data_IF_680629139133
#
_entry.id   IF_680629139133
#
_cell.length_a   1.000
_cell.length_b   1.000
_cell.length_c   1.000
_cell.angle_alpha   90.00
_cell.angle_beta   90.00
_cell.angle_gamma   90.00
#
_symmetry.space_group_name_H-M   'P 1'
#
loop_
_entity.id
_entity.type
_entity.pdbx_description
1 polymer ?
#
# COMPACT_ATOMS: atom_id res chain seq x y z
N UNK A 1 -31.99 10.40 -43.16
CA UNK A 1 -31.27 9.73 -42.34
C UNK A 1 -29.81 10.73 -41.48
N UNK A 2 -30.17 10.76 -40.59
CA UNK A 2 -29.38 11.61 -39.59
C UNK A 2 -29.52 10.79 -38.15
N UNK A 3 -28.02 9.86 -38.00
CA UNK A 3 -28.41 9.50 -36.33
C UNK A 3 -28.10 10.44 -35.05
N UNK A 4 -29.25 10.59 -34.59
CA UNK A 4 -28.91 11.30 -32.98
C UNK A 4 -28.50 10.82 -32.32
N UNK A 5 -27.08 10.67 -31.72
CA UNK A 5 -26.45 10.72 -30.51
C UNK A 5 -27.31 10.48 -29.35
N UNK A 6 -27.66 9.70 -28.71
CA UNK A 6 -28.36 9.88 -27.52
C UNK A 6 -27.26 10.17 -26.29
N UNK A 7 -27.47 10.97 -26.12
CA UNK A 7 -26.29 12.14 -24.76
C UNK A 7 -25.93 11.15 -23.82
N UNK A 8 -24.31 11.60 -23.24
CA UNK A 8 -24.22 10.90 -22.10
C UNK A 8 -25.44 11.41 -21.05
N UNK A 9 -25.72 9.63 -20.14
CA UNK A 9 -26.65 9.81 -18.73
C UNK A 9 -25.93 11.19 -17.84
N UNK A 10 -26.43 12.04 -17.57
CA UNK A 10 -26.60 12.58 -16.36
C UNK A 10 -27.02 11.95 -15.14
N UNK A 11 -26.30 11.96 -13.68
CA UNK A 11 -26.67 11.66 -12.79
C UNK A 11 -27.86 11.39 -11.98
N UNK A 12 -28.29 10.19 -12.06
CA UNK A 12 -29.15 9.66 -11.05
C UNK A 12 -29.78 7.97 -11.37
N UNK A 13 -28.92 7.55 -11.06
CA UNK A 13 -29.39 5.67 -10.54
C UNK A 13 -29.39 5.49 -8.94
N UNK A 14 -31.01 5.70 -8.54
CA UNK A 14 -30.75 5.11 -7.34
C UNK A 14 -30.41 3.44 -6.87
N UNK A 15 -29.20 3.15 -6.92
CA UNK A 15 -28.85 2.14 -6.42
C UNK A 15 -27.72 2.85 -5.69
N UNK A 16 -27.40 3.24 -4.65
CA UNK A 16 -26.65 3.84 -3.69
C UNK A 16 -25.60 2.21 -3.53
N UNK A 17 -25.04 2.16 -4.72
CA UNK A 17 -23.86 0.86 -4.53
C UNK A 17 -22.58 1.29 -4.20
N UNK A 18 -22.17 1.32 -2.82
CA UNK A 18 -21.22 2.26 -2.29
C UNK A 18 -20.32 0.91 -2.42
N UNK A 19 -18.83 0.99 -2.70
CA UNK A 19 -17.46 -0.15 -3.24
C UNK A 19 -17.36 0.02 -2.13
N UNK A 20 -17.26 -2.05 -1.89
CA UNK A 20 -16.67 -2.15 -0.52
C UNK A 20 -15.16 -2.15 -0.30
N UNK A 21 -14.76 -1.57 -1.47
CA UNK A 21 -12.83 -1.57 -1.00
C UNK A 21 -12.88 0.43 -0.61
N UNK A 22 -13.79 0.58 -0.22
CA UNK A 22 -14.01 1.85 0.54
C UNK A 22 -13.68 1.91 1.61
N UNK A 23 -13.77 0.78 2.67
CA UNK A 23 -13.56 0.49 4.09
C UNK A 23 -11.97 -0.24 3.58
N UNK A 24 -11.05 -0.05 2.88
CA UNK A 24 -10.11 -0.87 2.80
C UNK A 24 -9.65 -1.98 3.81
N UNK A 25 -10.98 -3.47 3.06
CA UNK A 25 -10.63 -4.33 4.22
C UNK A 25 -9.54 -5.22 4.05
N UNK A 26 -8.59 -5.00 3.09
CA UNK A 26 -8.03 -5.79 2.81
C UNK A 26 -6.56 -5.61 3.18
N UNK A 27 -5.76 -6.41 4.75
CA UNK A 27 -4.23 -5.88 5.11
C UNK A 27 -3.08 -6.47 4.88
N UNK A 28 -1.84 -6.30 5.35
CA UNK A 28 -0.84 -6.54 4.66
C UNK A 28 -0.28 -6.43 3.29
N UNK A 29 -0.62 -5.45 3.06
CA UNK A 29 -0.68 -5.22 1.13
C UNK A 29 -1.34 -6.30 0.41
N UNK A 30 -2.88 -6.80 0.32
CA UNK A 30 -3.29 -7.40 -0.19
C UNK A 30 -4.33 -6.36 -1.43
N UNK A 31 -4.70 -7.04 -2.25
CA UNK A 31 -4.89 -5.15 -3.27
C UNK A 31 -6.80 -6.10 -3.29
N UNK A 32 -7.39 -4.92 -2.77
CA UNK A 32 -9.06 -5.21 -3.01
C UNK A 32 -9.64 -5.21 -4.58
N UNK A 33 -10.44 -6.05 -4.74
CA UNK A 33 -11.03 -5.83 -6.26
C UNK A 33 -12.23 -6.25 -6.08
N UNK A 34 -13.61 -5.60 -6.80
CA UNK A 34 -14.78 -5.75 -6.31
C UNK A 34 -14.84 -6.89 -7.45
N UNK A 35 -15.76 -7.57 -6.83
CA UNK A 35 -16.32 -8.71 -7.99
C UNK A 35 -18.15 -8.96 -8.03
N UNK A 36 -18.33 -8.04 -8.33
CA UNK A 36 -20.06 -7.42 -8.57
C UNK A 36 -20.36 -6.14 -8.00
N UNK A 37 -21.79 -5.88 -7.65
CA UNK A 37 -21.96 -4.82 -6.61
C UNK A 37 -21.35 -4.92 -5.35
N UNK A 38 -22.02 -5.52 -4.78
CA UNK A 38 -21.69 -5.45 -2.69
C UNK A 38 -20.43 -6.32 -2.46
N UNK A 39 -20.06 -7.22 -3.32
CA UNK A 39 -18.74 -7.87 -3.08
C UNK A 39 -17.34 -7.76 -3.53
N UNK A 40 -16.47 -7.88 -2.70
CA UNK A 40 -14.95 -7.69 -2.86
C UNK A 40 -14.37 -8.78 -2.57
N UNK A 41 -13.44 -9.08 -3.28
CA UNK A 41 -11.85 -10.09 -3.12
C UNK A 41 -10.67 -9.71 -2.83
N UNK A 42 -10.11 -10.03 -1.93
CA UNK A 42 -8.74 -9.37 -1.19
C UNK A 42 -7.74 -10.44 -2.18
N UNK A 43 -6.64 -9.94 -3.27
CA UNK A 43 -5.35 -11.10 -3.92
C UNK A 43 -4.72 -10.61 -3.12
N UNK A 44 -4.46 -11.68 -1.74
CA UNK A 44 -3.41 -12.24 -0.96
C UNK A 44 -1.72 -12.73 -1.63
N UNK A 45 -1.66 -12.78 -3.30
CA UNK A 45 -0.32 -13.26 -3.65
C UNK A 45 0.47 -12.43 -3.10
N UNK A 46 1.75 -13.14 -2.71
CA UNK A 46 2.98 -13.12 -2.63
C UNK A 46 3.07 -12.02 -1.11
N UNK A 47 2.30 -11.93 -0.29
CA UNK A 47 2.12 -11.14 0.93
C UNK A 47 2.79 -12.09 1.78
N UNK A 48 2.44 -13.26 2.15
CA UNK A 48 3.21 -14.48 3.04
C UNK A 48 1.22 -14.56 4.06
N UNK A 49 0.45 -14.05 3.73
CA UNK A 49 -1.01 -14.17 4.25
C UNK A 49 -2.08 -14.79 3.17
N UNK A 50 -3.26 -15.58 4.02
CA UNK A 50 -4.07 -15.60 3.85
C UNK A 50 -5.65 -15.48 4.44
N UNK A 51 -6.27 -15.84 3.86
CA UNK A 51 -7.72 -15.52 4.42
C UNK A 51 -8.21 -14.75 3.87
N UNK A 52 -9.95 -14.07 3.81
CA UNK A 52 -10.63 -13.35 3.33
C UNK A 52 -10.32 -11.69 3.85
N UNK A 53 -9.33 -11.63 4.65
CA UNK A 53 -8.74 -10.20 4.44
C UNK A 53 -6.99 -9.93 4.51
N UNK A 54 -6.69 -11.34 4.13
CA UNK A 54 -5.21 -11.52 4.41
C UNK A 54 -4.27 -11.17 5.44
N UNK A 55 -5.25 -11.58 6.84
CA UNK A 55 -4.65 -11.57 7.95
C UNK A 55 -4.01 -12.79 8.47
N UNK A 56 -4.45 -13.68 8.25
CA UNK A 56 -3.94 -15.06 8.42
C UNK A 56 -2.19 -15.58 7.99
N UNK A 57 -1.31 -15.45 8.77
CA UNK A 57 -0.13 -15.83 8.34
C UNK A 57 0.27 -17.03 7.86
N UNK A 58 1.14 -17.45 6.95
CA UNK A 58 2.04 -18.57 6.94
C UNK A 58 3.32 -18.54 7.64
N UNK A 59 3.19 -20.01 8.12
CA UNK A 59 4.53 -20.24 9.10
C UNK A 59 6.02 -19.72 8.84
N UNK A 60 6.22 -19.85 7.84
CA UNK A 60 7.35 -18.16 7.78
C UNK A 60 7.23 -16.75 7.94
N UNK A 61 6.32 -16.30 7.30
CA UNK A 61 5.82 -15.00 7.96
C UNK A 61 5.41 -14.52 9.06
N UNK A 62 4.72 -15.47 9.49
CA UNK A 62 4.46 -15.38 10.92
C UNK A 62 5.83 -15.48 11.72
N UNK A 63 7.05 -16.25 11.33
CA UNK A 63 8.37 -16.45 12.16
C UNK A 63 9.14 -15.13 12.18
N UNK A 64 8.65 -14.41 10.48
CA UNK A 64 9.79 -13.48 10.71
C UNK A 64 8.94 -12.01 11.43
N UNK A 65 7.31 -12.48 11.65
CA UNK A 65 7.03 -10.94 11.97
C UNK A 65 7.26 -11.08 13.31
N UNK A 66 7.50 -12.52 14.17
CA UNK A 66 7.95 -12.43 15.84
C UNK A 66 9.49 -12.44 16.15
N UNK A 67 10.31 -12.34 14.88
CA UNK A 67 11.33 -12.21 15.35
C UNK A 67 11.96 -11.12 14.55
N UNK A 68 11.13 -9.83 14.41
CA UNK A 68 11.17 -8.04 13.62
C UNK A 68 10.88 -7.54 14.84
N UNK A 69 12.16 -7.02 15.49
CA UNK A 69 12.28 -6.08 16.55
C UNK A 69 11.20 -4.98 16.21
N UNK A 70 11.16 -4.01 17.03
CA UNK A 70 10.82 -2.83 17.05
C UNK A 70 11.39 -1.80 16.14
N UNK A 71 10.81 -0.61 15.62
CA UNK A 71 11.78 0.00 15.05
C UNK A 71 12.65 0.94 15.97
N UNK A 72 12.28 1.28 16.97
CA UNK A 72 12.90 2.35 17.81
C UNK A 72 13.74 1.18 18.61
N UNK A 73 13.82 -0.17 18.88
CA UNK A 73 14.68 -1.01 19.26
C UNK A 73 16.22 -0.98 17.92
N UNK A 74 15.59 -0.96 16.91
CA UNK A 74 16.87 -1.58 15.43
C UNK A 74 17.42 0.10 15.45
N UNK A 75 16.76 1.44 15.57
CA UNK A 75 17.44 2.42 16.38
C UNK A 75 18.50 2.78 17.49
N UNK A 76 18.28 2.15 18.86
CA UNK A 76 18.68 2.30 19.74
C UNK A 76 20.17 1.23 19.76
N UNK A 77 19.95 0.11 18.90
CA UNK A 77 21.06 -0.95 18.96
C UNK A 77 22.36 -0.27 17.62
N UNK A 78 21.10 0.69 16.70
CA UNK A 78 22.06 1.56 15.60
C UNK A 78 23.42 2.87 15.92
N UNK A 79 22.66 3.26 17.24
CA UNK A 79 22.88 4.47 18.08
C UNK A 79 24.15 4.35 19.37
N UNK A 80 23.56 3.19 19.94
CA UNK A 80 24.31 3.11 21.65
C UNK A 80 25.57 2.51 21.70
N UNK A 81 25.42 1.86 20.38
CA UNK A 81 26.79 0.80 21.13
C UNK A 81 28.06 1.03 19.97
N UNK A 82 28.53 2.46 19.73
CA UNK A 82 29.82 2.83 19.05
C UNK A 82 30.68 2.22 19.18
N UNK A 83 31.75 1.11 19.94
CA UNK A 83 32.67 0.94 20.37
C UNK A 83 32.32 -1.01 19.45
N UNK A 84 31.04 -1.10 19.73
CA UNK A 84 30.84 -2.67 18.41
C UNK A 84 30.90 -1.66 16.76
N UNK A 85 30.07 -0.72 16.22
CA UNK A 85 29.96 -0.06 15.34
C UNK A 85 31.27 -0.09 14.55
N UNK A 86 32.44 0.71 15.40
CA UNK A 86 33.96 1.21 14.51
C UNK A 86 34.52 -0.18 14.79
N UNK A 87 34.33 -1.51 15.44
CA UNK A 87 34.64 -2.76 14.95
C UNK A 87 34.32 -3.12 13.87
N UNK A 88 32.71 -3.01 13.78
CA UNK A 88 32.00 -3.70 12.28
C UNK A 88 32.63 -2.78 11.41
N UNK A 89 32.88 -1.52 11.46
CA UNK A 89 32.96 -0.31 10.43
C UNK A 89 34.31 -0.91 9.45
N UNK A 90 35.60 -1.10 10.74
CA UNK A 90 36.56 -1.44 9.78
C UNK A 90 37.02 -2.31 8.97
N UNK A 91 35.55 -3.89 9.28
CA UNK A 91 36.40 -5.17 8.82
C UNK A 91 35.16 -4.88 7.39
N UNK A 92 35.90 -4.92 6.09
CA UNK A 92 35.40 -4.60 4.92
C UNK A 92 33.63 -5.91 4.70
N UNK A 93 34.17 -6.90 5.24
CA UNK A 93 33.58 -8.11 5.20
C UNK A 93 32.01 -7.97 5.58
N UNK A 94 32.26 -7.47 7.23
CA UNK A 94 31.01 -6.96 7.90
C UNK A 94 30.48 -6.22 7.42
N UNK A 95 31.14 -4.68 7.31
CA UNK A 95 30.42 -3.34 6.79
C UNK A 95 28.97 -3.73 5.57
N UNK A 96 30.29 -4.59 4.50
CA UNK A 96 29.12 -4.62 3.02
C UNK A 96 28.27 -6.17 3.47
N UNK A 97 28.05 -6.26 3.99
CA UNK A 97 26.97 -7.82 4.33
C UNK A 97 25.57 -7.22 4.74
N UNK A 98 26.35 -5.97 6.07
CA UNK A 98 25.11 -5.34 6.74
C UNK A 98 24.46 -4.39 5.92
N UNK A 99 25.60 -3.23 5.04
CA UNK A 99 24.83 -2.40 4.11
C UNK A 99 24.08 -3.09 3.03
N UNK A 100 24.57 -4.28 2.85
CA UNK A 100 23.57 -5.11 1.53
C UNK A 100 22.28 -5.71 2.33
N UNK A 101 22.39 -5.90 3.48
CA UNK A 101 20.95 -6.37 4.21
C UNK A 101 19.86 -5.15 4.22
N UNK A 102 20.51 -4.00 4.68
CA UNK A 102 19.77 -2.79 4.82
C UNK A 102 19.01 -2.04 3.85
N UNK A 103 19.76 -2.63 2.58
CA UNK A 103 19.35 -1.86 1.71
C UNK A 103 18.65 -2.70 1.00
N UNK A 104 18.70 -4.07 0.95
CA UNK A 104 17.34 -4.92 0.19
C UNK A 104 16.01 -5.01 1.02
N UNK A 105 16.55 -4.59 2.71
CA UNK A 105 15.57 -4.63 3.90
C UNK A 105 14.30 -3.56 3.21
N UNK A 106 15.05 -2.65 2.92
CA UNK A 106 14.19 -1.04 2.43
C UNK A 106 13.63 -1.17 0.81
N UNK A 107 14.73 -1.98 -0.21
CA UNK A 107 14.29 -2.23 -1.45
C UNK A 107 13.05 -2.52 -1.39
N UNK A 108 12.74 -4.15 -0.60
CA UNK A 108 11.62 -4.87 -1.27
C UNK A 108 9.87 -4.20 -0.20
N UNK A 109 10.14 -3.36 -0.03
CA UNK A 109 9.39 -2.21 0.44
C UNK A 109 8.39 -1.73 -0.52
N UNK A 110 9.51 -1.72 -1.56
CA UNK A 110 9.16 -0.64 -3.00
C UNK A 110 8.42 -1.45 -4.10
N UNK A 111 7.57 -1.31 -4.36
CA UNK A 111 7.23 -2.46 -5.82
C UNK A 111 8.00 -1.49 -7.14
N UNK A 112 8.30 -2.36 -7.84
CA UNK A 112 8.98 -2.54 -9.02
C UNK A 112 8.75 -3.38 -10.12
N UNK A 113 7.53 -2.96 -10.88
CA UNK A 113 7.04 -1.81 -11.81
C UNK A 113 6.33 -1.35 -10.53
N UNK A 114 6.07 0.26 -11.43
CA UNK A 114 5.33 0.87 -10.48
C UNK A 114 3.79 0.65 -10.78
N UNK A 115 3.00 0.77 -9.61
CA UNK A 115 1.42 0.41 -9.80
C UNK A 115 0.57 1.45 -9.72
N UNK A 116 0.62 2.32 -9.03
CA UNK A 116 -0.77 2.97 -8.91
C UNK A 116 -0.02 4.55 -9.07
N UNK A 117 -1.44 5.16 -9.69
CA UNK A 117 -0.86 6.55 -10.07
C UNK A 117 -2.34 7.64 -9.55
N UNK A 118 -2.11 8.67 -9.70
CA UNK A 118 -3.34 9.92 -9.17
C UNK A 118 -4.42 9.50 -9.91
N UNK A 119 -4.39 9.10 -11.01
CA UNK A 119 -5.95 8.57 -11.72
C UNK A 119 -6.48 7.09 -11.55
N UNK A 120 -5.67 6.22 -11.49
CA UNK A 120 -5.80 5.04 -11.70
C UNK A 120 -5.06 4.43 -10.51
N UNK A 121 -6.16 3.39 -9.53
CA UNK A 121 -5.99 2.73 -8.16
C UNK A 121 -6.11 1.35 -8.39
N UNK A 122 -6.07 0.81 -10.06
CA UNK A 122 -5.61 0.00 -10.43
C UNK A 122 -4.37 -0.66 -11.00
N UNK A 123 -3.34 -1.88 -11.23
CA UNK A 123 -2.89 -1.92 -12.20
C UNK A 123 -3.35 -1.68 -13.52
N UNK A 124 -2.52 -1.11 -14.09
CA UNK A 124 -2.81 -0.49 -16.11
C UNK A 124 -1.39 -0.25 -16.42
N UNK A 125 -1.91 -0.70 -18.07
CA UNK A 125 -0.58 -0.27 -18.74
C UNK A 125 -0.47 1.16 -18.66
N UNK A 126 -1.46 1.86 -19.10
CA UNK A 126 -1.54 3.42 -19.11
C UNK A 126 -0.68 3.88 -17.76
N UNK A 127 -0.95 3.69 -16.17
CA UNK A 127 -0.27 3.50 -15.43
C UNK A 127 1.22 3.30 -15.57
N UNK A 128 1.60 2.51 -15.83
CA UNK A 128 2.97 2.03 -16.41
C UNK A 128 3.78 2.98 -17.57
N UNK A 129 3.20 3.68 -18.06
CA UNK A 129 4.09 4.01 -19.31
C UNK A 129 3.96 5.15 -19.62
N UNK A 130 2.87 5.47 -18.49
CA UNK A 130 3.00 7.30 -18.68
C UNK A 130 3.71 7.88 -17.67
N UNK A 131 4.92 7.80 -17.85
CA UNK A 131 6.14 9.14 -17.13
C UNK A 131 5.58 10.35 -16.65
N UNK A 132 4.55 10.89 -17.18
CA UNK A 132 4.15 12.18 -16.74
C UNK A 132 3.47 12.13 -15.14
N UNK A 133 3.06 11.03 -14.83
CA UNK A 133 2.49 10.47 -13.71
C UNK A 133 3.74 10.00 -13.18
N UNK A 134 3.31 10.92 -11.38
CA UNK A 134 4.08 10.16 -10.05
C UNK A 134 3.01 8.54 -9.56
N UNK A 135 4.20 7.73 -9.59
CA UNK A 135 4.14 6.67 -8.65
C UNK A 135 2.79 6.87 -7.73
N UNK A 136 2.11 5.85 -7.22
CA UNK A 136 1.97 6.09 -5.67
C UNK A 136 1.84 4.22 -4.89
N UNK A 137 2.29 4.36 -3.43
CA UNK A 137 2.79 3.25 -2.59
C UNK A 137 0.78 2.70 -2.18
N UNK A 138 0.04 3.52 -2.62
CA UNK A 138 -1.30 3.24 -2.08
C UNK A 138 -2.31 3.68 -3.32
N UNK A 139 -3.36 2.96 -3.50
CA UNK A 139 -4.34 3.46 -4.70
C UNK A 139 -5.11 4.80 -4.02
N UNK A 140 -5.18 5.51 -4.56
CA UNK A 140 -6.24 6.67 -4.35
C UNK A 140 -7.62 6.35 -4.23
N UNK A 141 -8.33 6.84 -3.12
CA UNK A 141 -9.99 6.54 -2.49
C UNK A 141 -10.53 6.87 -3.69
N UNK A 142 -11.63 6.05 -3.88
CA UNK A 142 -12.18 6.13 -4.95
C UNK A 142 -13.46 6.68 -4.67
N UNK A 143 -13.85 7.60 -5.70
CA UNK A 143 -14.68 8.92 -5.86
C UNK A 143 -16.13 8.30 -5.40
N UNK A 144 -16.39 7.86 -5.63
CA UNK A 144 -17.68 6.85 -5.05
C UNK A 144 -17.72 6.82 -3.59
N UNK A 145 -16.68 7.11 -2.58
CA UNK A 145 -16.70 6.77 -1.30
C UNK A 145 -17.66 7.69 -0.74
N UNK A 146 -18.26 7.54 0.07
CA UNK A 146 -19.00 8.37 1.55
C UNK A 146 -17.81 9.73 2.01
N UNK A 147 -16.95 9.11 2.40
CA UNK A 147 -16.15 10.06 3.00
C UNK A 147 -14.44 10.20 2.39
N UNK A 148 -14.00 11.44 2.06
CA UNK A 148 -12.68 11.24 1.69
C UNK A 148 -11.62 10.76 2.07
N UNK A 149 -12.00 9.80 3.02
CA UNK A 149 -11.52 9.14 3.84
C UNK A 149 -11.33 7.01 3.58
N UNK A 150 -12.32 7.23 2.74
CA UNK A 150 -13.35 6.00 2.76
C UNK A 150 -15.30 5.83 3.17
N UNK A 151 -14.60 4.83 4.87
CA UNK A 151 -15.92 5.21 5.11
C UNK A 151 -16.00 5.71 6.56
N UNK A 152 -14.62 5.64 6.88
CA UNK A 152 -14.85 6.28 8.16
C UNK A 152 -14.76 7.81 8.40
N UNK A 153 -15.51 8.13 8.78
CA UNK A 153 -16.19 9.48 9.33
C UNK A 153 -15.13 9.85 10.50
N UNK A 154 -14.29 11.34 9.59
CA UNK A 154 -13.49 12.34 10.47
C UNK A 154 -14.56 13.09 11.54
N UNK A 155 -14.22 13.12 12.20
CA UNK A 155 -14.62 14.65 12.78
C UNK A 155 -13.66 15.28 12.80
N UNK A 156 -14.34 16.24 11.89
CA UNK A 156 -12.95 17.40 11.43
C UNK A 156 -12.54 18.33 12.43
N UNK A 157 -11.09 17.20 12.20
CA UNK A 157 -10.16 17.48 13.08
C UNK A 157 -9.37 18.20 11.75
N UNK A 158 -9.34 18.89 11.12
CA UNK A 158 -8.13 19.28 10.45
C UNK A 158 -6.56 19.37 10.93
N UNK A 159 -6.36 18.57 11.36
CA UNK A 159 -4.74 18.25 11.15
C UNK A 159 -4.12 19.06 10.27
N UNK A 160 -3.51 20.14 10.81
CA UNK A 160 -2.57 21.34 10.17
C UNK A 160 -1.41 19.93 9.63
N UNK A 161 -1.50 20.16 8.27
CA UNK A 161 -0.54 19.54 7.50
C UNK A 161 1.06 20.11 8.64
N UNK A 162 1.89 19.22 9.58
CA UNK A 162 3.17 19.62 9.52
C UNK A 162 3.73 19.15 8.68
N UNK A 163 4.42 19.64 7.65
CA UNK A 163 5.37 19.01 7.18
C UNK A 163 6.48 20.47 7.62
N UNK A 164 7.29 19.35 8.43
CA UNK A 164 8.60 20.29 8.33
C UNK A 164 8.43 19.49 10.29
#
# INVERSE_FOLDING_TARGET
RLSRVKGLPTAASPSFYINPCCSNPCQNRGICMTTGFDHYECDCTQTGYHGEHCTTPEFFTWLRAMLKPAPATVYYLLTHFKAVWDVINNTPFLRNTIMRFILMSRSNLIESPPTYNSRYGYKSWEAYSNLSYYTRALPPVERSCPTPMGVKVLHIYIFPVKFL
#
